data_IF_349020758571
#
_entry.id   IF_349020758571
#
_cell.length_a   1.000
_cell.length_b   1.000
_cell.length_c   1.000
_cell.angle_alpha   90.00
_cell.angle_beta   90.00
_cell.angle_gamma   90.00
#
_symmetry.space_group_name_H-M   'P 1'
#
loop_
_entity.id
_entity.type
_entity.pdbx_description
1 polymer ?
#
# COMPACT_ATOMS: atom_id res chain seq x y z
N UNK A 1 18.23 -20.25 52.31
CA UNK A 1 17.49 -20.52 51.16
C UNK A 1 15.86 -20.79 51.21
N UNK A 2 15.43 -20.73 52.50
CA UNK A 2 13.89 -21.05 53.03
C UNK A 2 12.65 -20.39 52.12
N UNK A 3 12.91 -18.81 52.00
CA UNK A 3 11.85 -17.79 51.58
C UNK A 3 11.99 -18.03 50.29
N UNK A 4 12.63 -18.30 49.30
CA UNK A 4 12.76 -17.76 47.94
C UNK A 4 12.58 -19.74 47.62
N UNK A 5 12.72 -20.33 48.08
CA UNK A 5 11.91 -22.33 47.40
C UNK A 5 10.28 -22.08 48.01
N UNK A 6 9.69 -21.39 48.72
CA UNK A 6 8.23 -21.38 49.05
C UNK A 6 7.38 -20.26 48.13
N UNK A 7 8.42 -19.20 47.67
CA UNK A 7 8.13 -18.15 46.78
C UNK A 7 7.92 -19.22 45.32
N UNK A 8 8.78 -19.57 45.00
CA UNK A 8 9.83 -20.23 43.65
C UNK A 8 7.95 -21.90 43.90
N UNK A 9 7.53 -22.55 44.83
CA UNK A 9 6.67 -23.25 44.63
C UNK A 9 5.13 -22.61 44.29
N UNK A 10 5.01 -21.55 44.99
CA UNK A 10 4.09 -20.78 44.87
C UNK A 10 3.40 -20.19 43.66
N UNK A 11 4.79 -19.59 42.82
CA UNK A 11 4.41 -18.86 41.46
C UNK A 11 6.22 -19.13 40.43
N UNK A 12 6.29 -20.36 40.53
CA UNK A 12 7.45 -20.61 39.63
C UNK A 12 7.51 -20.04 38.30
N UNK A 13 6.83 -18.90 37.88
CA UNK A 13 6.64 -18.25 36.54
C UNK A 13 5.88 -17.10 36.25
N UNK A 14 6.38 -16.19 35.78
CA UNK A 14 5.18 -14.87 35.22
C UNK A 14 4.24 -15.42 34.47
N UNK A 15 2.94 -15.15 34.96
CA UNK A 15 2.07 -15.71 33.89
C UNK A 15 2.10 -15.26 32.51
N UNK A 16 1.89 -16.18 31.78
CA UNK A 16 2.24 -15.00 30.33
C UNK A 16 1.41 -14.45 29.54
N UNK A 17 -0.09 -14.14 30.13
CA UNK A 17 -1.15 -13.10 29.84
C UNK A 17 -1.76 -12.57 31.16
N UNK A 18 -1.58 -11.21 30.72
CA UNK A 18 -2.35 -10.19 31.53
C UNK A 18 -3.79 -10.35 31.65
N UNK A 19 -4.53 -10.87 32.39
CA UNK A 19 -6.42 -11.14 32.94
C UNK A 19 -6.29 -9.65 31.96
N UNK A 20 -7.85 -10.16 31.42
CA UNK A 20 -8.57 -9.21 30.76
C UNK A 20 -9.14 -7.85 30.39
N UNK A 21 -8.90 -7.65 31.84
CA UNK A 21 -9.54 -6.17 32.15
C UNK A 21 -8.15 -5.61 32.77
N UNK A 22 -6.73 -6.27 32.77
CA UNK A 22 -5.77 -4.90 33.42
C UNK A 22 -5.30 -4.89 31.85
N UNK A 23 -4.55 -3.32 32.06
CA UNK A 23 -4.51 -2.51 30.74
C UNK A 23 -3.21 -3.49 30.07
N UNK A 24 -3.36 -3.48 29.22
CA UNK A 24 -2.01 -4.14 28.57
C UNK A 24 -1.38 -3.15 27.84
N UNK A 25 0.03 -2.90 27.77
CA UNK A 25 1.05 -2.22 26.85
C UNK A 25 1.51 -3.21 25.84
N UNK A 26 0.96 -2.23 24.80
CA UNK A 26 1.83 -3.26 23.68
C UNK A 26 2.69 -2.38 22.69
N UNK A 27 4.54 -2.68 22.76
CA UNK A 27 5.02 -1.94 21.55
C UNK A 27 5.46 -2.24 20.46
N UNK A 28 5.51 -1.30 19.57
CA UNK A 28 5.88 -1.69 17.89
C UNK A 28 6.56 -0.76 17.57
N UNK A 29 7.82 -0.73 16.93
CA UNK A 29 8.52 -0.23 16.07
C UNK A 29 8.03 0.07 14.60
N UNK A 30 8.26 1.43 14.59
CA UNK A 30 7.28 1.84 13.36
C UNK A 30 8.84 2.80 11.92
N UNK A 31 8.97 2.59 11.34
CA UNK A 31 9.90 3.55 10.65
C UNK A 31 9.89 4.96 10.45
N UNK A 32 10.14 6.32 10.49
CA UNK A 32 10.31 7.14 10.13
C UNK A 32 8.94 7.76 9.37
N UNK A 33 9.21 7.46 7.97
CA UNK A 33 8.40 7.69 6.77
C UNK A 33 6.77 7.24 7.22
N UNK A 34 6.47 6.42 8.29
CA UNK A 34 5.10 6.31 8.25
C UNK A 34 4.75 6.81 9.77
N UNK A 35 5.58 7.43 10.82
CA UNK A 35 4.55 8.31 11.81
C UNK A 35 4.19 9.45 11.39
N UNK A 36 4.28 10.09 10.41
CA UNK A 36 3.84 11.43 9.81
C UNK A 36 2.58 10.78 9.11
N UNK A 37 1.83 9.38 8.56
CA UNK A 37 1.01 9.34 8.17
C UNK A 37 -0.32 8.49 9.37
N UNK A 38 0.90 8.08 10.41
CA UNK A 38 0.12 7.45 11.66
C UNK A 38 -0.71 8.96 12.58
N UNK A 39 -0.02 9.63 12.66
CA UNK A 39 -0.34 11.03 13.73
C UNK A 39 -1.38 11.62 12.37
N UNK A 40 -1.25 11.65 10.84
CA UNK A 40 -1.94 12.63 10.30
C UNK A 40 -1.91 14.15 10.55
N UNK A 41 -2.60 14.98 9.91
CA UNK A 41 -2.53 16.40 9.86
C UNK A 41 -3.09 17.03 11.11
N UNK A 42 -2.35 17.46 11.96
CA UNK A 42 -2.33 18.30 13.14
C UNK A 42 -2.77 17.47 14.13
N UNK A 43 -2.44 15.75 13.96
CA UNK A 43 -2.75 14.47 15.05
C UNK A 43 -4.51 14.19 15.05
N UNK A 44 -4.73 14.30 13.87
CA UNK A 44 -6.47 13.90 13.84
C UNK A 44 -6.76 12.24 13.57
N UNK A 45 -5.60 11.82 12.77
CA UNK A 45 -5.52 10.71 12.90
C UNK A 45 -5.78 9.61 13.78
N UNK A 46 -4.67 10.09 14.87
CA UNK A 46 -4.23 9.43 15.93
C UNK A 46 -5.22 9.54 16.74
N UNK A 47 -5.57 11.11 16.94
CA UNK A 47 -6.85 11.44 18.00
C UNK A 47 -8.37 10.56 17.69
N UNK A 48 -8.77 10.27 16.53
CA UNK A 48 -9.77 10.03 16.21
C UNK A 48 -9.60 8.15 16.25
N UNK A 49 -8.54 7.59 15.72
CA UNK A 49 -7.89 5.98 16.10
C UNK A 49 -8.54 5.85 17.90
N UNK A 50 -7.83 6.45 18.89
CA UNK A 50 -7.66 6.98 20.38
C UNK A 50 -8.76 7.05 20.75
N UNK A 51 -9.75 7.59 19.59
CA UNK A 51 -11.37 7.98 20.43
C UNK A 51 -12.44 6.67 20.04
N UNK A 52 -11.75 6.39 19.06
CA UNK A 52 -12.89 4.47 18.31
C UNK A 52 -12.29 3.81 18.80
N UNK A 53 -11.24 3.67 19.71
CA UNK A 53 -10.35 2.19 20.14
C UNK A 53 -10.48 2.29 21.62
N UNK A 54 -10.65 3.21 22.32
CA UNK A 54 -10.31 3.81 23.68
C UNK A 54 -9.14 2.97 23.92
N UNK A 55 -8.29 3.48 23.50
CA UNK A 55 -7.04 3.16 23.39
C UNK A 55 -5.97 4.23 23.91
N UNK A 56 -4.82 4.32 24.61
CA UNK A 56 -4.08 5.85 24.54
C UNK A 56 -3.05 5.15 23.43
N UNK A 57 -2.04 5.76 22.48
CA UNK A 57 -1.15 5.63 21.77
C UNK A 57 -0.52 6.97 22.12
N UNK A 58 1.07 6.66 22.56
CA UNK A 58 2.39 7.27 22.54
C UNK A 58 3.00 6.82 21.40
N UNK A 59 4.06 7.86 20.60
CA UNK A 59 4.62 8.16 19.94
C UNK A 59 5.94 8.58 20.35
N UNK A 60 6.85 8.23 20.34
CA UNK A 60 8.56 8.23 21.03
C UNK A 60 9.12 8.19 19.47
N UNK A 61 10.24 8.77 19.43
CA UNK A 61 11.08 8.68 18.18
C UNK A 61 12.57 8.63 19.08
N UNK A 62 13.08 7.32 18.39
CA UNK A 62 14.53 7.22 18.87
C UNK A 62 16.11 8.35 18.69
N UNK A 63 16.35 8.60 19.11
CA UNK A 63 17.17 9.32 18.43
C UNK A 63 18.54 8.87 17.55
N UNK A 64 18.65 7.79 18.54
CA UNK A 64 19.61 7.31 17.33
C UNK A 64 19.33 6.09 16.04
N UNK A 65 18.15 5.20 16.08
CA UNK A 65 17.97 4.53 15.06
C UNK A 65 16.78 5.10 14.33
N UNK A 66 16.41 6.55 14.46
CA UNK A 66 15.38 7.12 13.86
C UNK A 66 14.18 6.65 14.06
N UNK A 67 13.77 5.71 14.69
CA UNK A 67 12.58 4.65 14.58
C UNK A 67 11.36 5.40 15.79
N UNK A 68 10.39 5.34 15.41
CA UNK A 68 9.13 5.59 16.05
C UNK A 68 9.21 4.33 16.57
N UNK A 69 9.13 4.24 17.97
CA UNK A 69 8.32 3.38 19.19
C UNK A 69 6.94 4.45 19.16
N UNK A 70 6.16 3.40 19.01
CA UNK A 70 4.74 3.11 19.49
C UNK A 70 4.41 2.61 20.04
N UNK A 71 3.42 3.27 21.26
CA UNK A 71 2.96 2.36 22.80
C UNK A 71 2.03 2.83 22.66
N UNK A 72 1.05 1.19 23.01
CA UNK A 72 -0.29 1.42 22.49
C UNK A 72 -0.90 0.79 23.88
N UNK A 73 -1.46 1.48 24.84
CA UNK A 73 -2.00 1.28 25.65
C UNK A 73 -3.45 1.28 26.03
N UNK A 74 -4.28 0.19 26.30
CA UNK A 74 -5.87 -0.50 26.40
C UNK A 74 -6.13 -1.65 27.19
N UNK A 75 -7.42 -1.16 27.63
CA UNK A 75 -8.39 -2.00 28.04
C UNK A 75 -9.13 -3.25 27.85
N UNK A 76 -8.28 -4.42 27.30
CA UNK A 76 -9.10 -5.20 26.51
C UNK A 76 -8.52 -5.32 25.40
N UNK A 77 -8.31 -7.02 25.38
CA UNK A 77 -7.81 -7.10 23.69
C UNK A 77 -7.87 -6.19 22.71
N UNK A 78 -9.26 -6.24 22.59
CA UNK A 78 -10.26 -6.04 20.90
C UNK A 78 -9.81 -4.51 20.58
N UNK A 79 -9.76 -3.26 21.71
CA UNK A 79 -9.34 -2.12 21.31
C UNK A 79 -7.47 -2.34 20.46
N UNK A 80 -6.83 -2.86 21.58
CA UNK A 80 -5.14 -3.45 21.00
C UNK A 80 -5.55 -3.78 19.72
N UNK A 81 -6.16 -4.83 19.04
CA UNK A 81 -6.36 -5.75 18.34
C UNK A 81 -6.82 -4.65 16.50
N UNK A 82 -7.49 -3.68 16.79
CA UNK A 82 -8.01 -2.75 15.98
C UNK A 82 -6.74 -2.03 15.69
N UNK A 83 -6.20 -0.88 16.51
CA UNK A 83 -5.28 -0.46 16.72
C UNK A 83 -3.98 -1.11 15.89
N UNK A 84 -3.67 -2.25 16.12
CA UNK A 84 -2.65 -3.36 15.32
C UNK A 84 -3.04 -3.68 14.18
N UNK A 85 -3.73 -3.67 13.67
CA UNK A 85 -4.54 -4.15 12.15
C UNK A 85 -4.36 -2.76 11.75
N UNK A 86 -4.80 -1.64 12.54
CA UNK A 86 -4.85 -0.67 11.30
C UNK A 86 -3.34 0.14 10.92
N UNK A 87 -2.39 0.12 12.20
CA UNK A 87 -0.75 0.64 12.05
C UNK A 87 -0.36 -0.83 11.10
N UNK A 88 -0.62 -1.78 10.94
CA UNK A 88 -0.01 -3.05 10.07
C UNK A 88 -0.67 -2.50 8.24
N UNK A 89 -2.09 -1.98 8.31
CA UNK A 89 -1.92 -1.42 7.28
C UNK A 89 -1.48 -0.13 6.56
N UNK A 90 -0.96 0.68 7.15
CA UNK A 90 -0.60 1.81 6.71
C UNK A 90 1.18 1.52 6.83
N UNK A 91 1.41 0.54 7.45
CA UNK A 91 2.98 0.18 7.44
C UNK A 91 3.33 -0.92 6.30
N UNK A 92 2.16 -1.26 5.70
CA UNK A 92 1.88 -2.09 4.47
C UNK A 92 2.42 -1.41 3.28
N UNK A 93 3.78 -2.11 2.72
CA UNK A 93 4.23 -1.80 1.19
C UNK A 93 4.84 -3.01 0.60
N UNK A 94 3.79 -2.96 -0.44
CA UNK A 94 4.05 -4.08 -1.19
C UNK A 94 5.03 -4.27 -1.62
N UNK A 95 5.38 -5.62 -1.92
CA UNK A 95 6.75 -6.06 -2.50
C UNK A 95 6.77 -6.28 -4.20
N UNK A 96 7.81 -6.02 -4.89
CA UNK A 96 7.76 -6.38 -5.59
C UNK A 96 7.76 -7.74 -6.44
N UNK A 97 6.77 -8.28 -7.03
CA UNK A 97 6.71 -9.76 -7.45
C UNK A 97 5.78 -10.20 -6.76
N UNK A 98 5.04 -10.03 -5.44
CA UNK A 98 4.27 -10.42 -4.44
C UNK A 98 2.62 -10.74 -5.46
N UNK A 99 2.02 -11.26 -4.72
CA UNK A 99 0.72 -11.48 -5.26
C UNK A 99 -0.13 -10.95 -3.75
N UNK A 100 -1.13 -10.17 -4.46
CA UNK A 100 -2.10 -9.24 -3.09
C UNK A 100 -3.77 -9.93 -3.45
N UNK A 101 -4.45 -10.04 -3.16
CA UNK A 101 -6.07 -9.95 -2.91
C UNK A 101 -6.44 -8.27 -2.79
N UNK A 102 -7.36 -7.97 -3.86
CA UNK A 102 -7.45 -6.74 -3.85
C UNK A 102 -9.19 -6.42 -4.30
N UNK A 103 -9.78 -5.43 -4.10
CA UNK A 103 -11.19 -5.28 -4.15
C UNK A 103 -11.23 -3.83 -5.20
N UNK A 104 -12.03 -3.73 -5.92
CA UNK A 104 -12.36 -2.95 -7.24
C UNK A 104 -13.55 -1.79 -6.16
N UNK A 105 -13.01 -1.05 -6.16
CA UNK A 105 -13.50 0.44 -5.46
C UNK A 105 -13.83 1.55 -6.24
N UNK A 106 -13.35 1.82 -6.89
CA UNK A 106 -13.79 2.90 -8.06
C UNK A 106 -13.46 2.07 -9.68
N UNK A 107 -14.33 2.19 -10.86
CA UNK A 107 -14.08 2.23 -12.13
C UNK A 107 -13.86 4.16 -12.54
N UNK A 108 -12.89 3.31 -13.73
CA UNK A 108 -12.67 4.65 -14.76
C UNK A 108 -12.54 3.82 -16.11
N UNK A 109 -13.05 4.86 -17.24
CA UNK A 109 -12.45 4.60 -18.62
C UNK A 109 -11.47 3.86 -19.22
N UNK A 110 -10.28 4.17 -18.33
CA UNK A 110 -9.19 3.82 -18.53
C UNK A 110 -8.67 2.85 -17.67
N UNK A 111 -9.47 2.31 -16.76
CA UNK A 111 -8.41 1.33 -15.58
C UNK A 111 -9.66 1.27 -14.28
N UNK A 112 -9.38 0.59 -13.91
CA UNK A 112 -9.70 0.51 -11.96
C UNK A 112 -9.04 1.00 -11.27
N UNK A 113 -9.76 1.36 -9.88
CA UNK A 113 -8.83 1.85 -8.47
C UNK A 113 -9.16 0.66 -7.70
N UNK A 114 -7.99 -0.37 -7.13
CA UNK A 114 -8.28 -1.84 -6.61
C UNK A 114 -7.74 -0.80 -5.09
N UNK A 115 -8.46 -1.91 -3.90
CA UNK A 115 -7.86 -1.51 -2.75
C UNK A 115 -7.22 -2.40 -2.41
N UNK A 116 -6.23 -2.75 -1.33
CA UNK A 116 -5.72 -4.15 -0.88
C UNK A 116 -6.55 -4.79 0.01
N UNK A 117 -6.59 -5.90 -0.09
CA UNK A 117 -7.53 -6.51 1.49
C UNK A 117 -6.57 -6.90 2.62
N UNK A 118 -5.61 -6.88 2.23
CA UNK A 118 -4.60 -7.18 3.65
C UNK A 118 -4.12 -5.52 4.08
N UNK A 119 -4.46 -4.43 3.34
CA UNK A 119 -3.90 -2.91 3.69
C UNK A 119 -5.26 -1.97 3.41
N UNK A 120 -6.37 -2.19 4.19
CA UNK A 120 -7.04 -1.07 3.80
C UNK A 120 -6.92 0.30 3.81
N UNK A 121 -6.72 1.41 2.86
CA UNK A 121 -6.40 2.30 2.57
C UNK A 121 -5.42 2.73 1.92
N UNK A 122 -5.26 1.52 1.26
CA UNK A 122 -3.74 1.62 0.02
C UNK A 122 -4.74 0.94 -1.11
N UNK A 123 -4.31 2.16 -1.94
CA UNK A 123 -5.50 2.47 -3.00
C UNK A 123 -3.99 2.40 -4.32
N UNK A 124 -4.32 1.33 -5.39
CA UNK A 124 -3.97 1.44 -6.59
C UNK A 124 -4.59 1.11 -7.66
N UNK A 125 -4.17 2.21 -8.65
CA UNK A 125 -4.33 2.08 -10.23
C UNK A 125 -4.21 1.17 -10.79
N UNK A 126 -5.22 0.18 -11.33
CA UNK A 126 -5.40 -0.76 -12.23
C UNK A 126 -5.59 -0.38 -13.91
N UNK A 127 -5.05 -0.33 -14.64
CA UNK A 127 -4.63 0.07 -16.15
C UNK A 127 -5.27 -1.08 -17.08
N UNK A 128 -5.85 -0.90 -17.73
CA UNK A 128 -6.72 -1.75 -18.75
C UNK A 128 -6.05 -2.71 -19.87
N UNK A 129 -5.24 -2.30 -20.13
CA UNK A 129 -3.74 -3.02 -20.19
C UNK A 129 -3.20 -4.05 -19.39
N UNK A 130 -3.87 -4.13 -18.34
CA UNK A 130 -3.12 -5.22 -17.26
C UNK A 130 -3.92 -5.94 -16.75
N UNK A 131 -5.19 -5.66 -16.81
CA UNK A 131 -6.30 -6.43 -16.87
C UNK A 131 -6.83 -7.86 -17.11
N UNK A 132 -6.76 -7.96 -18.54
CA UNK A 132 -6.53 -9.24 -19.19
C UNK A 132 -6.01 -9.69 -20.20
N UNK A 133 -5.76 -10.41 -21.12
CA UNK A 133 -4.48 -10.74 -22.44
C UNK A 133 -5.39 -10.32 -23.57
N UNK A 134 -6.71 -10.27 -23.52
CA UNK A 134 -8.01 -9.92 -24.47
C UNK A 134 -7.97 -8.08 -24.82
N UNK A 135 -8.09 -7.92 -26.17
CA UNK A 135 -8.33 -6.58 -25.96
C UNK A 135 -9.80 -5.94 -25.35
N UNK A 136 -9.98 -5.25 -24.26
CA UNK A 136 -11.00 -4.92 -23.92
C UNK A 136 -11.17 -3.75 -23.82
N UNK A 137 -12.43 -3.26 -24.55
CA UNK A 137 -12.37 -2.01 -25.25
C UNK A 137 -13.18 -0.94 -23.84
N UNK A 138 -13.73 -1.62 -23.23
CA UNK A 138 -14.30 -0.89 -21.71
C UNK A 138 -13.83 -1.88 -20.55
N UNK A 139 -13.60 -1.73 -19.28
CA UNK A 139 -12.87 -2.00 -18.24
C UNK A 139 -14.45 -2.95 -17.32
N UNK A 140 -15.13 -2.45 -17.43
CA UNK A 140 -16.77 -2.83 -17.09
C UNK A 140 -17.28 -4.55 -17.51
N UNK A 141 -16.37 -4.67 -18.79
CA UNK A 141 -16.45 -6.34 -19.47
C UNK A 141 -15.84 -7.04 -18.38
N UNK A 142 -14.87 -6.29 -18.18
CA UNK A 142 -13.73 -7.46 -17.21
C UNK A 142 -14.04 -7.32 -15.64
N UNK A 143 -14.32 -6.48 -15.00
CA UNK A 143 -14.69 -5.98 -13.64
C UNK A 143 -15.47 -5.15 -13.12
N UNK A 144 -16.11 -5.38 -12.53
CA UNK A 144 -17.01 -4.88 -11.70
C UNK A 144 -16.85 -4.16 -10.03
N UNK A 145 -17.82 -3.29 -10.15
CA UNK A 145 -17.50 -2.40 -8.75
C UNK A 145 -17.87 -3.58 -7.44
N UNK A 146 -16.85 -3.61 -6.54
CA UNK A 146 -17.09 -4.79 -5.28
C UNK A 146 -16.38 -5.71 -5.90
N UNK A 147 -15.43 -5.85 -6.92
CA UNK A 147 -14.95 -7.47 -7.29
C UNK A 147 -13.65 -7.72 -6.42
N UNK A 148 -13.72 -9.09 -6.01
CA UNK A 148 -12.40 -9.13 -5.48
C UNK A 148 -11.56 -10.27 -6.01
N UNK A 149 -10.37 -9.66 -6.43
CA UNK A 149 -9.28 -10.67 -7.39
C UNK A 149 -7.76 -10.41 -6.83
N UNK A 150 -6.78 -11.49 -7.11
CA UNK A 150 -5.82 -11.72 -7.09
C UNK A 150 -4.79 -10.23 -8.15
N UNK A 151 -4.19 -10.12 -7.74
CA UNK A 151 -3.52 -8.39 -8.47
C UNK A 151 -1.77 -9.11 -7.89
N UNK A 152 -0.61 -8.32 -9.38
CA UNK A 152 0.30 -9.05 -8.96
C UNK A 152 1.55 -7.93 -8.91
N UNK A 153 1.92 -7.54 -8.10
CA UNK A 153 2.67 -6.34 -8.03
C UNK A 153 3.94 -6.11 -8.62
N UNK A 154 4.39 -4.98 -9.71
CA UNK A 154 5.22 -5.07 -10.40
C UNK A 154 6.11 -3.64 -9.85
N UNK A 155 5.84 -3.43 -8.94
CA UNK A 155 6.73 -1.92 -8.34
C UNK A 155 6.64 -1.13 -8.52
N UNK A 156 7.40 0.55 -8.50
CA UNK A 156 7.02 1.82 -8.75
C UNK A 156 7.50 2.15 -10.15
N UNK A 157 6.59 2.75 -11.14
CA UNK A 157 6.91 3.07 -12.47
C UNK A 157 7.61 4.34 -12.35
N UNK A 158 9.31 4.36 -12.84
CA UNK A 158 10.07 5.27 -12.61
C UNK A 158 9.88 6.90 -13.01
N UNK A 159 8.75 6.61 -14.23
CA UNK A 159 8.61 7.92 -15.10
C UNK A 159 7.13 8.51 -14.57
N UNK A 160 6.32 7.53 -13.82
CA UNK A 160 4.88 7.86 -13.43
C UNK A 160 5.30 8.43 -11.86
N UNK A 161 5.99 7.85 -11.09
CA UNK A 161 6.15 7.59 -9.77
C UNK A 161 4.94 6.93 -9.27
N UNK A 162 3.78 5.97 -10.24
CA UNK A 162 2.57 5.78 -9.46
C UNK A 162 3.00 4.07 -9.57
N UNK A 163 2.23 3.27 -9.11
CA UNK A 163 2.08 1.76 -8.11
C UNK A 163 1.78 1.23 -9.65
N UNK A 164 2.24 0.30 -10.04
CA UNK A 164 2.26 -0.52 -11.25
C UNK A 164 1.70 -1.96 -10.69
N UNK A 165 0.39 -2.63 -10.85
CA UNK A 165 -0.27 -3.68 -10.89
C UNK A 165 -0.27 -4.49 -11.81
N UNK A 166 -0.61 -6.07 -12.14
CA UNK A 166 -0.88 -6.58 -13.19
C UNK A 166 -1.80 -7.57 -12.62
N UNK A 167 -3.21 -8.11 -13.06
CA UNK A 167 -3.93 -9.15 -13.25
C UNK A 167 -3.19 -10.15 -14.18
N UNK A 168 -2.98 -9.65 -15.40
CA UNK A 168 -2.50 -10.50 -16.43
C UNK A 168 -1.69 -11.43 -16.35
N UNK A 169 -0.41 -11.01 -15.13
CA UNK A 169 0.67 -12.33 -14.75
C UNK A 169 0.23 -13.91 -14.43
N UNK A 170 -0.97 -13.56 -13.58
CA UNK A 170 -1.67 -14.35 -12.96
C UNK A 170 -2.46 -15.40 -13.60
N UNK A 171 -3.15 -14.94 -14.49
CA UNK A 171 -3.67 -15.86 -15.55
C UNK A 171 -2.84 -16.55 -17.09
N UNK A 172 -3.03 -17.91 -16.66
CA UNK A 172 -2.67 -18.80 -17.23
C UNK A 172 -2.06 -18.31 -18.96
N UNK A 173 -1.17 -18.54 -19.59
CA UNK A 173 -0.60 -17.80 -20.68
C UNK A 173 -1.93 -18.56 -21.32
N UNK A 174 -2.43 -18.37 -22.60
CA UNK A 174 -3.27 -19.08 -23.60
C UNK A 174 -2.56 -19.61 -24.76
N UNK A 175 -2.14 -20.82 -25.02
CA UNK A 175 -1.47 -21.52 -25.91
C UNK A 175 -1.40 -20.44 -27.46
N UNK A 176 -0.38 -20.38 -27.82
CA UNK A 176 -0.30 -19.08 -29.06
C UNK A 176 0.22 -17.74 -28.33
N UNK A 177 0.37 -17.12 -27.54
CA UNK A 177 0.83 -15.77 -27.38
C UNK A 177 1.99 -15.28 -28.56
N UNK A 178 1.94 -14.74 -29.17
CA UNK A 178 3.31 -14.13 -30.04
C UNK A 178 3.19 -12.54 -29.28
N UNK A 179 4.50 -12.57 -28.32
CA UNK A 179 4.99 -11.10 -28.42
C UNK A 179 5.02 -10.17 -29.29
N UNK A 180 3.71 -9.24 -29.26
CA UNK A 180 4.44 -8.41 -30.03
C UNK A 180 5.75 -7.55 -29.93
N UNK A 181 6.74 -7.28 -30.93
CA UNK A 181 8.05 -6.41 -30.82
C UNK A 181 6.86 -5.24 -29.94
N UNK A 182 8.59 -4.12 -29.15
CA UNK A 182 8.17 -3.35 -28.86
C UNK A 182 7.76 -2.30 -29.89
N UNK A 183 6.68 -1.83 -29.70
CA UNK A 183 6.43 -0.45 -30.39
C UNK A 183 7.07 0.66 -29.91
N UNK A 184 8.38 0.97 -31.31
CA UNK A 184 8.95 2.16 -31.15
C UNK A 184 8.48 2.85 -31.34
N UNK A 185 8.52 4.02 -30.30
CA UNK A 185 7.63 5.18 -30.42
C UNK A 185 8.77 6.75 -31.13
N UNK A 186 9.41 5.79 -32.13
CA UNK A 186 9.91 7.09 -32.91
C UNK A 186 9.72 8.03 -34.31
N UNK A 187 8.20 7.32 -34.45
CA UNK A 187 7.50 7.68 -35.43
C UNK A 187 6.68 9.35 -35.37
N UNK A 188 7.68 10.30 -35.99
CA UNK A 188 6.92 11.77 -36.47
C UNK A 188 7.78 12.86 -36.03
N UNK A 189 9.05 12.78 -36.31
CA UNK A 189 9.55 14.38 -36.48
C UNK A 189 10.14 14.48 -37.78
N UNK A 190 9.26 14.36 -38.23
CA UNK A 190 9.21 14.90 -39.80
C UNK A 190 9.00 16.05 -39.81
N UNK A 191 9.40 17.47 -39.15
CA UNK A 191 9.31 18.80 -39.12
C UNK A 191 9.59 18.94 -40.60
N UNK A 192 8.66 18.91 -41.96
CA UNK A 192 8.56 19.27 -43.31
C UNK A 192 9.10 20.96 -43.33
N UNK A 193 10.10 20.75 -44.28
CA UNK A 193 10.78 22.03 -44.82
C UNK A 193 9.28 22.88 -44.99
N UNK A 194 9.95 24.17 -44.25
CA UNK A 194 8.87 25.52 -44.30
C UNK A 194 9.92 26.43 -45.16
N UNK A 195 9.84 26.41 -46.50
CA UNK A 195 10.28 27.70 -47.10
C UNK A 195 10.91 28.45 -46.96
N UNK A 196 11.92 28.71 -47.29
CA UNK A 196 12.93 29.70 -47.83
C UNK A 196 12.85 30.41 -48.66
N UNK A 197 11.75 30.43 -49.28
CA UNK A 197 12.08 31.82 -50.65
C UNK A 197 11.35 32.64 -50.33
N UNK A 198 12.46 33.32 -50.30
CA UNK A 198 12.49 35.22 -50.39
C UNK A 198 13.64 35.72 -49.69
N UNK A 199 14.98 35.55 -50.19
CA UNK A 199 14.77 37.48 -50.68
C UNK A 199 16.31 37.06 -51.83
N UNK A 200 15.84 37.85 -52.69
CA UNK A 200 16.77 37.83 -53.84
C UNK A 200 16.15 39.29 -55.04
N UNK A 201 16.99 40.15 -55.36
CA UNK A 201 16.12 41.40 -55.64
C UNK A 201 16.30 42.62 -54.59
N UNK A 202 17.16 43.81 -54.45
CA UNK A 202 17.62 44.73 -55.95
C UNK A 202 18.36 45.72 -54.98
N UNK A 203 19.91 45.89 -54.80
CA UNK A 203 20.89 46.64 -56.08
C UNK A 203 20.24 48.01 -56.25
N UNK A 204 19.79 48.93 -56.05
CA UNK A 204 20.09 50.10 -56.21
C UNK A 204 20.48 51.02 -54.79
#
# INVERSE_FOLDING_TARGET
>A
LHILEKLTDTIATPNADVKGHAPTMVTRRVPNEFIGALIGPGGKVIQEMQKETETTIVINEDPVTEEGIVEILGVGRKGIDAVMAKIDSILFKPEVGSVYEVKVIKMLDFGAVVEYMDAPGNEVLLHVSELAWERTENVSDVVNMDDVFDVKYFGLDKRTRKEKVSRKTLLPKPEGFVERPPRDNNRGRDNRGRDNRRNDRRKD
#
